data_IF_095279697570
#
_entry.id   IF_095279697570
#
_cell.length_a   1.000
_cell.length_b   1.000
_cell.length_c   1.000
_cell.angle_alpha   90.00
_cell.angle_beta   90.00
_cell.angle_gamma   90.00
#
_symmetry.space_group_name_H-M   'P 1'
#
loop_
_entity.id
_entity.type
_entity.pdbx_description
1 polymer ?
#
# COMPACT_ATOMS: atom_id res chain seq x y z
N UNK A 1 23.86 -81.68 37.77
CA UNK A 1 24.41 -80.36 38.58
C UNK A 1 23.31 -79.23 37.33
N UNK A 2 23.06 -78.04 38.44
CA UNK A 2 22.31 -77.02 37.42
C UNK A 2 23.48 -75.81 37.47
N UNK A 3 22.45 -74.96 36.55
CA UNK A 3 23.07 -73.57 36.03
C UNK A 3 23.83 -73.00 35.14
N UNK A 4 23.32 -72.18 34.71
CA UNK A 4 22.64 -71.11 34.32
C UNK A 4 22.20 -70.05 32.96
N UNK A 5 20.59 -70.33 32.75
CA UNK A 5 20.36 -69.19 31.62
C UNK A 5 20.85 -67.85 31.55
N UNK A 6 21.21 -67.45 30.61
CA UNK A 6 21.82 -65.98 30.43
C UNK A 6 20.60 -64.99 29.98
N UNK A 7 20.17 -64.48 30.52
CA UNK A 7 18.98 -63.06 30.16
C UNK A 7 19.59 -62.14 29.64
N UNK A 8 19.46 -61.86 28.28
CA UNK A 8 19.49 -61.01 27.53
C UNK A 8 18.51 -59.81 28.04
N UNK A 9 18.77 -59.15 28.93
CA UNK A 9 18.44 -57.38 28.86
C UNK A 9 18.59 -56.38 28.59
N UNK A 10 18.58 -56.22 27.78
CA UNK A 10 19.06 -54.76 26.80
C UNK A 10 18.14 -53.43 27.57
N UNK A 11 17.99 -52.82 28.37
CA UNK A 11 17.29 -51.98 28.43
C UNK A 11 18.08 -50.85 27.57
N UNK A 12 16.62 -49.79 27.31
CA UNK A 12 17.43 -49.12 26.10
C UNK A 12 17.91 -48.18 26.77
N UNK A 13 18.64 -47.29 26.23
CA UNK A 13 19.76 -46.73 26.72
C UNK A 13 19.09 -45.20 27.30
N UNK A 14 18.80 -44.48 28.12
CA UNK A 14 18.46 -43.37 29.01
C UNK A 14 19.20 -42.90 28.24
N UNK A 15 18.13 -41.85 27.03
CA UNK A 15 19.05 -40.64 26.63
C UNK A 15 19.01 -39.50 28.00
N UNK A 16 20.20 -39.50 27.99
CA UNK A 16 20.91 -38.04 29.34
C UNK A 16 20.16 -37.26 29.62
N UNK A 17 19.03 -36.71 30.06
CA UNK A 17 18.44 -35.84 30.18
C UNK A 17 19.36 -34.54 30.37
N UNK A 18 20.57 -34.40 30.35
CA UNK A 18 21.66 -33.77 30.68
C UNK A 18 21.47 -32.84 29.29
N UNK A 19 21.75 -33.96 28.09
CA UNK A 19 21.96 -33.66 27.10
C UNK A 19 20.93 -33.08 26.11
N UNK A 20 20.14 -33.22 26.57
CA UNK A 20 18.57 -33.07 25.82
C UNK A 20 18.27 -31.30 25.99
N UNK A 21 18.67 -31.23 27.52
CA UNK A 21 19.15 -29.56 28.67
C UNK A 21 19.58 -29.18 27.70
N UNK A 22 21.05 -29.22 27.62
CA UNK A 22 22.33 -28.85 26.38
C UNK A 22 21.70 -28.66 25.13
N UNK A 23 21.28 -29.34 24.83
CA UNK A 23 20.15 -29.14 23.50
C UNK A 23 18.67 -28.34 23.22
N UNK A 24 18.40 -27.76 24.17
CA UNK A 24 17.31 -27.07 23.99
C UNK A 24 17.96 -25.61 25.02
N UNK A 25 18.80 -25.48 25.69
CA UNK A 25 19.41 -24.21 25.79
C UNK A 25 20.63 -23.86 24.46
N UNK A 26 21.01 -24.43 24.05
CA UNK A 26 21.41 -24.41 22.72
C UNK A 26 20.52 -23.80 21.24
N UNK A 27 19.43 -24.41 20.87
CA UNK A 27 18.15 -24.25 20.47
C UNK A 27 17.42 -22.84 21.10
N UNK A 28 17.47 -22.49 22.20
CA UNK A 28 16.75 -21.53 22.87
C UNK A 28 18.15 -20.28 22.61
N UNK A 29 18.98 -20.29 22.86
CA UNK A 29 20.53 -19.27 22.68
C UNK A 29 19.82 -19.01 20.97
N UNK A 30 19.89 -20.35 20.33
CA UNK A 30 19.96 -20.31 18.54
C UNK A 30 18.65 -19.04 18.64
N UNK A 31 17.69 -19.34 18.76
CA UNK A 31 16.36 -19.02 18.44
C UNK A 31 16.36 -17.45 19.09
N UNK A 32 17.26 -17.17 20.01
CA UNK A 32 17.06 -15.92 19.96
C UNK A 32 18.30 -14.97 19.74
N UNK A 33 19.20 -15.58 19.55
CA UNK A 33 20.35 -15.22 17.84
C UNK A 33 19.63 -14.75 16.66
N UNK A 34 18.63 -15.79 16.52
CA UNK A 34 18.02 -15.79 15.19
C UNK A 34 16.80 -14.62 15.17
N UNK A 35 16.09 -14.52 16.24
CA UNK A 35 15.17 -13.67 17.00
C UNK A 35 16.28 -11.86 16.57
N UNK A 36 17.32 -11.86 16.40
CA UNK A 36 17.88 -10.88 15.99
C UNK A 36 18.30 -11.04 14.73
N UNK A 37 17.30 -10.95 13.66
CA UNK A 37 17.52 -10.99 12.05
C UNK A 37 18.68 -10.86 11.53
N UNK A 38 19.44 -12.03 11.28
CA UNK A 38 21.05 -11.84 10.31
C UNK A 38 20.84 -10.46 9.50
N UNK A 39 21.99 -10.14 9.60
CA UNK A 39 22.79 -8.56 8.87
C UNK A 39 22.17 -8.84 7.29
N UNK A 40 22.03 -10.05 6.52
CA UNK A 40 21.89 -10.65 5.47
C UNK A 40 20.18 -11.02 5.39
N UNK A 41 20.08 -11.75 6.37
CA UNK A 41 18.00 -11.29 6.45
C UNK A 41 17.48 -10.49 6.22
N UNK A 42 18.05 -9.11 7.04
CA UNK A 42 18.04 -7.93 7.16
C UNK A 42 17.47 -6.87 5.92
N UNK A 43 18.76 -7.20 5.31
CA UNK A 43 19.20 -6.60 4.20
C UNK A 43 18.25 -7.33 3.03
N UNK A 44 17.36 -8.78 3.21
CA UNK A 44 16.53 -8.95 2.15
C UNK A 44 15.15 -8.78 2.76
N UNK A 45 15.10 -8.64 3.33
CA UNK A 45 13.52 -7.92 3.86
C UNK A 45 13.59 -6.86 3.52
N UNK A 46 14.60 -5.86 3.71
CA UNK A 46 14.79 -4.05 3.23
C UNK A 46 14.66 -4.21 1.65
N UNK A 47 15.02 -4.85 1.22
CA UNK A 47 15.56 -4.88 -0.33
C UNK A 47 14.63 -6.05 -1.15
N UNK A 48 13.59 -7.15 -0.54
CA UNK A 48 12.78 -7.91 -1.20
C UNK A 48 11.85 -7.01 -2.68
N UNK A 49 12.04 -7.80 -3.39
CA UNK A 49 11.13 -7.56 -4.58
C UNK A 49 9.81 -7.33 -4.05
N UNK A 50 9.11 -6.53 -4.34
CA UNK A 50 7.62 -5.78 -3.35
C UNK A 50 7.92 -5.26 -2.22
N UNK A 51 9.11 -4.77 -1.63
CA UNK A 51 9.16 -4.36 -0.71
C UNK A 51 8.84 -2.42 -0.78
N UNK A 52 8.69 -2.48 -1.94
CA UNK A 52 8.93 -0.64 -1.93
C UNK A 52 7.35 -0.02 -1.51
N UNK A 53 6.51 -1.02 -1.39
CA UNK A 53 5.16 -0.57 -0.41
C UNK A 53 5.31 -0.89 0.88
N UNK A 54 6.35 -1.65 1.88
CA UNK A 54 6.47 -1.69 3.10
C UNK A 54 7.84 -0.81 3.13
N UNK A 55 8.63 -0.66 2.18
CA UNK A 55 9.61 0.84 2.43
C UNK A 55 8.66 2.17 2.71
N UNK A 56 7.35 2.34 2.15
CA UNK A 56 6.65 3.99 2.19
C UNK A 56 5.72 3.60 3.49
N UNK A 57 6.03 2.98 4.63
CA UNK A 57 5.81 2.82 6.02
C UNK A 57 6.96 2.98 7.02
N UNK A 58 7.05 3.91 7.81
CA UNK A 58 8.34 4.04 8.31
C UNK A 58 8.59 3.26 9.30
N UNK A 59 7.52 3.13 10.18
CA UNK A 59 7.07 2.70 11.74
C UNK A 59 7.79 1.30 11.11
N UNK A 60 7.19 0.39 10.03
CA UNK A 60 7.31 -0.93 9.41
C UNK A 60 8.81 -1.30 9.33
N UNK A 61 9.69 0.02 8.19
CA UNK A 61 11.09 -0.52 8.17
C UNK A 61 11.68 -0.38 9.53
N UNK A 62 11.59 0.50 10.46
CA UNK A 62 12.63 0.19 11.69
C UNK A 62 11.60 -0.69 12.67
N UNK A 63 10.51 -1.17 11.88
CA UNK A 63 9.83 -2.69 13.34
C UNK A 63 9.47 -1.68 14.09
N UNK A 64 8.93 -0.69 14.56
CA UNK A 64 8.22 -0.28 15.80
C UNK A 64 7.04 -0.54 15.09
N UNK A 65 6.24 0.27 16.65
CA UNK A 65 4.79 0.07 16.81
C UNK A 65 4.43 1.64 16.17
N UNK A 66 3.49 2.03 15.88
CA UNK A 66 3.05 3.24 15.37
C UNK A 66 2.93 4.11 16.89
N UNK A 67 2.22 3.95 17.94
CA UNK A 67 2.12 4.28 19.45
C UNK A 67 3.92 4.29 20.45
N UNK A 68 4.82 3.75 19.67
CA UNK A 68 6.04 4.05 20.19
C UNK A 68 6.78 5.38 20.43
N UNK A 69 7.40 5.73 21.57
CA UNK A 69 7.54 6.63 21.78
C UNK A 69 9.32 7.35 20.70
N UNK A 70 9.41 8.39 20.69
CA UNK A 70 10.49 8.88 19.70
C UNK A 70 12.18 8.40 20.41
N UNK A 71 11.85 7.59 21.44
CA UNK A 71 12.87 7.25 22.24
C UNK A 71 13.08 5.69 21.40
N UNK A 72 12.44 5.47 21.54
CA UNK A 72 12.50 3.51 20.92
C UNK A 72 12.87 4.15 19.00
N UNK A 73 12.59 5.11 18.26
CA UNK A 73 12.62 5.18 17.09
C UNK A 73 14.62 5.34 17.13
N UNK A 74 14.78 5.94 17.82
CA UNK A 74 16.19 6.06 18.10
C UNK A 74 17.26 5.06 18.52
N UNK A 75 16.32 4.60 19.23
CA UNK A 75 17.23 3.24 19.75
C UNK A 75 17.06 2.07 18.30
N UNK A 76 15.91 1.57 17.90
CA UNK A 76 15.66 0.71 16.82
C UNK A 76 16.89 1.22 15.47
N UNK A 77 16.55 2.61 15.32
CA UNK A 77 17.51 2.86 13.90
C UNK A 77 18.95 2.62 14.26
N UNK A 78 19.61 3.04 15.65
CA UNK A 78 21.37 3.06 16.49
C UNK A 78 20.92 1.24 15.80
N UNK A 79 20.26 0.23 16.30
CA UNK A 79 20.42 -1.16 16.34
C UNK A 79 20.84 -1.85 14.50
N UNK A 80 19.85 -1.08 13.80
CA UNK A 80 19.89 -1.71 12.36
C UNK A 80 20.80 -1.11 11.53
N UNK A 81 20.88 0.37 12.04
CA UNK A 81 22.05 0.57 11.23
C UNK A 81 22.84 0.01 11.73
N UNK A 82 24.04 -0.81 12.67
CA UNK A 82 25.22 -1.42 12.47
C UNK A 82 25.02 -2.73 11.90
N UNK A 83 23.37 -3.16 11.97
CA UNK A 83 23.43 -4.51 11.21
C UNK A 83 23.43 -4.21 10.08
N UNK A 84 23.27 -3.17 9.03
CA UNK A 84 22.93 -3.26 7.72
C UNK A 84 24.55 -2.27 7.03
N UNK A 85 25.21 -2.03 8.03
CA UNK A 85 26.27 -1.10 7.40
C UNK A 85 27.04 -1.81 6.38
N UNK A 86 27.89 -0.86 5.72
CA UNK A 86 28.26 -1.29 4.46
C UNK A 86 30.00 -2.03 4.98
N UNK A 87 30.60 -1.73 5.80
CA UNK A 87 31.16 -1.98 6.35
C UNK A 87 31.53 -3.50 7.09
N UNK A 88 30.26 -3.80 8.05
CA UNK A 88 30.13 -4.92 8.74
C UNK A 88 29.65 -6.10 7.42
N UNK A 89 29.28 -5.82 6.25
CA UNK A 89 29.05 -6.47 5.06
C UNK A 89 29.54 -6.33 3.92
N UNK A 90 30.65 -6.35 4.23
CA UNK A 90 31.94 -6.39 2.83
C UNK A 90 30.97 -7.31 1.14
N UNK A 91 30.74 -8.17 1.84
CA UNK A 91 29.99 -9.10 0.76
C UNK A 91 29.11 -8.59 -0.15
N UNK A 92 28.61 -7.62 0.00
CA UNK A 92 27.14 -7.16 0.10
C UNK A 92 26.85 -5.84 -0.30
N UNK A 93 28.29 -4.88 -0.44
CA UNK A 93 28.34 -3.62 0.38
C UNK A 93 27.15 -2.62 -0.97
N UNK A 94 27.13 -2.79 -1.84
CA UNK A 94 26.09 -2.07 -2.74
C UNK A 94 24.39 -2.18 -1.88
N UNK A 95 24.01 -3.39 -1.74
CA UNK A 95 22.80 -3.75 -1.13
C UNK A 95 23.15 -3.71 0.25
N UNK A 96 24.05 -3.67 1.02
CA UNK A 96 24.17 -2.91 2.38
C UNK A 96 23.66 -1.15 2.41
N UNK A 97 24.24 -0.92 1.62
CA UNK A 97 24.19 0.98 1.33
C UNK A 97 22.49 1.10 1.42
N UNK A 98 22.17 0.20 0.36
CA UNK A 98 20.60 0.49 -0.56
C UNK A 98 19.65 0.53 0.59
N UNK A 99 20.27 -0.31 1.93
CA UNK A 99 19.14 -0.94 2.97
C UNK A 99 19.07 0.13 3.75
N UNK A 100 20.62 0.67 4.32
CA UNK A 100 20.56 1.73 5.22
C UNK A 100 19.94 2.90 4.91
N UNK A 101 20.61 3.48 3.36
CA UNK A 101 19.30 4.85 3.08
C UNK A 101 18.04 4.44 3.30
N UNK A 102 17.34 3.34 3.39
CA UNK A 102 16.16 3.27 3.20
C UNK A 102 15.73 3.64 5.00
N UNK A 103 16.60 2.95 6.07
CA UNK A 103 16.56 2.64 7.27
C UNK A 103 16.67 4.60 7.31
N UNK A 104 17.83 5.04 7.07
CA UNK A 104 18.28 6.35 7.62
C UNK A 104 16.70 7.50 6.64
N UNK A 105 16.45 7.24 5.45
CA UNK A 105 15.12 7.81 5.22
C UNK A 105 13.57 7.64 6.35
N UNK A 106 13.58 6.34 6.67
CA UNK A 106 12.48 6.15 7.61
C UNK A 106 12.81 7.11 8.94
N UNK A 107 14.21 7.04 9.27
CA UNK A 107 14.38 7.40 10.35
C UNK A 107 14.00 9.23 10.68
N UNK A 108 14.44 9.60 9.11
CA UNK A 108 14.88 11.41 9.14
C UNK A 108 12.76 11.38 8.56
N UNK A 109 12.12 11.03 8.53
CA UNK A 109 10.85 10.99 8.26
C UNK A 109 9.86 11.10 9.44
N UNK A 110 10.69 10.17 10.80
CA UNK A 110 10.13 10.18 11.74
C UNK A 110 10.65 11.28 12.72
N UNK A 111 11.66 11.94 12.43
CA UNK A 111 12.04 12.81 12.83
C UNK A 111 11.56 14.61 13.27
N UNK A 112 10.84 14.48 11.84
CA UNK A 112 9.73 15.62 11.57
C UNK A 112 8.64 14.95 11.73
N UNK A 113 7.82 16.05 13.08
CA UNK A 113 6.68 15.59 13.62
C UNK A 113 5.90 15.83 12.31
N UNK A 114 5.57 16.43 11.71
CA UNK A 114 4.43 16.62 10.43
C UNK A 114 4.92 15.52 10.19
N UNK A 115 5.74 15.13 9.19
CA UNK A 115 5.96 14.16 8.37
C UNK A 115 5.02 12.61 9.44
N UNK A 116 5.97 12.52 10.24
CA UNK A 116 5.29 11.34 11.54
C UNK A 116 3.78 11.54 11.66
N UNK A 117 3.08 12.51 12.01
CA UNK A 117 1.63 12.57 12.04
C UNK A 117 1.13 12.25 10.32
N UNK A 118 1.75 12.63 9.50
CA UNK A 118 1.08 12.19 8.01
C UNK A 118 0.70 10.69 7.94
N UNK A 119 2.13 10.23 8.40
CA UNK A 119 2.23 8.66 8.52
C UNK A 119 2.04 8.09 9.43
N UNK A 120 1.36 8.39 10.40
CA UNK A 120 0.16 7.95 11.55
C UNK A 120 -1.52 7.79 10.94
N UNK A 121 -1.58 9.47 10.32
CA UNK A 121 -3.13 9.91 9.83
C UNK A 121 -3.50 8.65 8.65
N UNK A 122 -2.23 8.60 7.78
CA UNK A 122 -2.27 7.32 6.28
C UNK A 122 -2.41 6.23 7.01
N UNK A 123 -2.17 5.60 7.96
CA UNK A 123 -1.73 4.07 8.68
C UNK A 123 -3.48 3.90 9.61
N UNK A 124 -3.89 5.19 9.78
CA UNK A 124 -5.17 5.25 10.67
C UNK A 124 -6.06 4.82 9.50
N UNK A 125 -6.06 5.83 8.73
CA UNK A 125 -7.44 5.64 6.98
C UNK A 125 -7.03 4.29 6.74
N UNK A 126 -5.85 3.84 6.62
CA UNK A 126 -5.73 2.62 5.99
C UNK A 126 -6.27 1.59 6.87
N UNK A 127 -6.33 1.48 8.43
CA UNK A 127 -7.18 0.42 8.94
C UNK A 127 -8.41 0.48 9.09
N UNK A 128 -9.29 1.70 9.01
CA UNK A 128 -10.67 2.53 9.43
C UNK A 128 -11.09 1.88 7.70
N UNK A 129 -10.54 1.85 6.64
CA UNK A 129 -10.66 1.23 5.33
C UNK A 129 -10.99 -0.29 5.34
N UNK A 130 -9.76 -1.50 6.06
CA UNK A 130 -10.00 -2.47 6.55
C UNK A 130 -10.71 -2.66 7.15
N UNK A 131 -11.26 -2.22 8.44
CA UNK A 131 -12.08 -2.72 9.50
C UNK A 131 -13.66 -2.16 9.06
N UNK A 132 -13.54 -1.32 8.23
CA UNK A 132 -15.26 -0.81 6.84
C UNK A 132 -15.54 -2.74 5.82
N UNK A 133 -14.48 -2.99 5.76
CA UNK A 133 -14.48 -3.92 4.52
C UNK A 133 -14.72 -5.61 5.03
N UNK A 134 -14.23 -5.41 6.08
CA UNK A 134 -14.43 -6.41 7.43
C UNK A 134 -15.62 -6.57 7.87
N UNK A 135 -16.41 -5.82 8.39
CA UNK A 135 -17.56 -5.39 9.08
C UNK A 135 -18.31 -5.63 7.55
N UNK A 136 -18.43 -5.37 6.51
CA UNK A 136 -19.06 -5.28 5.49
C UNK A 136 -19.35 -6.94 4.90
N UNK A 137 -18.24 -7.63 4.99
CA UNK A 137 -18.02 -8.79 5.07
C UNK A 137 -18.44 -9.67 6.14
N UNK A 138 -18.91 -9.45 7.65
CA UNK A 138 -19.11 -9.99 8.47
C UNK A 138 -20.95 -10.26 8.39
N UNK A 139 -21.62 -8.45 7.90
CA UNK A 139 -22.60 -8.36 7.53
C UNK A 139 -23.59 -9.25 6.34
N UNK A 140 -22.37 -9.30 5.48
CA UNK A 140 -22.78 -10.36 4.30
C UNK A 140 -23.14 -11.53 4.65
N UNK A 141 -21.90 -12.19 5.16
CA UNK A 141 -21.76 -13.40 6.08
C UNK A 141 -23.46 -14.44 7.09
N UNK A 142 -23.77 -13.11 7.70
CA UNK A 142 -24.84 -13.13 8.78
C UNK A 142 -26.09 -13.07 7.75
N UNK A 143 -26.46 -11.96 6.43
CA UNK A 143 -26.85 -12.37 6.05
C UNK A 143 -27.10 -13.44 5.04
N UNK A 144 -25.98 -14.49 5.19
CA UNK A 144 -25.96 -15.69 4.14
C UNK A 144 -25.79 -16.64 5.41
N UNK A 145 -26.80 -16.79 6.58
CA UNK A 145 -27.08 -17.22 7.53
C UNK A 145 -25.33 -18.42 7.77
N UNK A 146 -24.28 -18.02 7.20
CA UNK A 146 -23.13 -18.24 7.75
C UNK A 146 -23.09 -17.69 9.18
N UNK A 147 -22.21 -18.22 10.24
CA UNK A 147 -22.25 -17.54 11.37
C UNK A 147 -21.25 -16.64 11.41
N UNK A 148 -21.22 -15.79 12.57
CA UNK A 148 -20.44 -14.46 12.61
C UNK A 148 -18.93 -14.50 12.43
N UNK A 149 -18.51 -15.72 12.45
CA UNK A 149 -16.87 -16.20 11.97
C UNK A 149 -16.74 -15.74 10.92
N UNK A 150 -16.03 -14.76 10.31
CA UNK A 150 -15.22 -15.00 9.05
C UNK A 150 -13.63 -15.33 9.17
N UNK A 151 -13.23 -16.02 8.42
CA UNK A 151 -12.25 -17.09 8.57
C UNK A 151 -10.66 -15.70 8.60
N UNK A 152 -11.16 -14.55 8.77
CA UNK A 152 -9.91 -13.30 8.73
C UNK A 152 -9.66 -13.19 10.19
N UNK A 153 -10.71 -13.64 11.26
CA UNK A 153 -10.30 -13.68 12.71
C UNK A 153 -9.86 -14.74 13.38
N UNK A 154 -9.42 -15.46 12.57
CA UNK A 154 -8.80 -16.92 13.39
C UNK A 154 -7.30 -16.37 13.13
N UNK A 155 -6.82 -16.82 14.78
CA UNK A 155 -5.10 -15.79 14.69
C UNK A 155 -4.17 -17.08 14.35
N UNK A 156 -4.60 -18.09 13.96
CA UNK A 156 -3.64 -19.46 14.04
C UNK A 156 -3.02 -19.46 12.40
N UNK A 157 -4.68 -19.12 11.73
CA UNK A 157 -3.93 -18.75 9.76
C UNK A 157 -3.31 -17.68 9.89
N UNK A 158 -3.13 -16.22 10.39
CA UNK A 158 -2.29 -15.26 10.36
C UNK A 158 -0.98 -15.43 10.96
N UNK A 159 -0.43 -16.73 10.80
CA UNK A 159 1.33 -17.31 11.21
C UNK A 159 2.11 -16.77 9.79
N UNK A 160 2.95 -15.99 9.64
CA UNK A 160 3.85 -15.42 8.72
C UNK A 160 4.47 -16.32 7.31
N UNK A 161 4.10 -18.26 7.74
CA UNK A 161 4.49 -18.90 6.85
C UNK A 161 3.74 -19.75 6.38
N UNK A 162 2.30 -19.53 6.65
CA UNK A 162 1.01 -20.06 6.03
C UNK A 162 0.30 -19.43 4.46
N UNK A 163 1.34 -17.56 4.21
CA UNK A 163 0.43 -17.08 3.01
C UNK A 163 1.72 -17.61 1.80
N UNK A 164 2.00 -18.44 1.65
CA UNK A 164 2.34 -19.00 0.49
C UNK A 164 1.93 -20.38 -0.35
N UNK A 165 1.00 -20.43 -0.24
CA UNK A 165 -0.29 -21.42 -0.75
C UNK A 165 -1.67 -21.45 -0.98
N UNK A 166 -2.25 -20.66 -1.05
CA UNK A 166 -3.48 -20.55 -1.76
C UNK A 166 -4.07 -19.68 -2.56
N UNK A 167 -4.93 -19.20 -3.59
CA UNK A 167 -4.67 -18.24 -5.00
C UNK A 167 -5.00 -16.58 -4.57
N UNK A 168 -4.55 -16.26 -3.39
CA UNK A 168 -4.38 -14.80 -3.18
C UNK A 168 -3.82 -13.88 -4.40
N UNK A 169 -3.52 -14.94 -5.78
CA UNK A 169 -3.01 -14.13 -7.22
C UNK A 169 -4.02 -13.34 -7.72
N UNK A 170 -4.93 -12.65 -7.25
CA UNK A 170 -6.21 -11.83 -7.41
C UNK A 170 -5.95 -10.52 -6.86
N UNK A 171 -5.50 -10.76 -5.09
CA UNK A 171 -5.50 -9.61 -4.72
C UNK A 171 -4.72 -8.72 -5.35
N UNK A 172 -3.62 -8.42 -5.56
CA UNK A 172 -2.59 -7.75 -6.12
C UNK A 172 -3.05 -6.76 -7.64
N UNK A 173 -3.95 -7.25 -8.34
CA UNK A 173 -4.24 -6.42 -9.65
C UNK A 173 -5.08 -5.23 -9.22
N UNK A 174 -5.29 -4.77 -7.97
CA UNK A 174 -6.40 -3.22 -7.93
C UNK A 174 -5.48 -2.09 -8.20
N UNK A 175 -3.96 -2.21 -7.63
CA UNK A 175 -3.15 -1.02 -7.17
C UNK A 175 -2.12 -0.62 -8.57
N UNK A 176 -1.95 -1.62 -9.54
CA UNK A 176 -1.46 -1.64 -10.70
C UNK A 176 -2.20 -0.86 -11.95
N UNK A 177 -3.69 -0.87 -11.15
CA UNK A 177 -5.06 -0.93 -11.99
C UNK A 177 -5.36 0.77 -11.56
N UNK A 178 -4.97 1.37 -10.37
CA UNK A 178 -5.67 2.59 -9.95
C UNK A 178 -5.13 3.83 -10.87
N UNK A 179 -3.96 3.43 -11.19
CA UNK A 179 -3.20 4.45 -12.14
C UNK A 179 -3.73 4.76 -13.52
N UNK A 180 -3.99 3.74 -13.76
CA UNK A 180 -4.32 2.92 -15.16
C UNK A 180 -5.84 3.44 -15.51
N UNK A 181 -6.71 3.10 -14.41
CA UNK A 181 -8.16 3.78 -14.45
C UNK A 181 -7.81 5.21 -13.56
N UNK A 182 -7.01 5.52 -13.29
CA UNK A 182 -7.12 7.48 -12.89
C UNK A 182 -6.41 8.22 -14.23
N UNK A 183 -5.47 7.58 -15.40
CA UNK A 183 -5.25 7.99 -16.47
C UNK A 183 -6.15 7.99 -17.55
N UNK A 184 -7.18 6.98 -17.37
CA UNK A 184 -8.03 6.29 -18.56
C UNK A 184 -9.32 7.53 -18.29
N UNK A 185 -9.56 7.78 -16.53
CA UNK A 185 -10.73 8.41 -16.29
C UNK A 185 -10.65 10.23 -16.53
N UNK A 186 -9.54 10.60 -16.34
CA UNK A 186 -8.72 11.89 -16.83
C UNK A 186 -8.61 12.25 -18.58
N UNK A 187 -8.53 11.17 -19.58
CA UNK A 187 -9.06 11.19 -20.47
C UNK A 187 -10.33 11.02 -20.98
N UNK A 188 -10.89 10.04 -20.51
CA UNK A 188 -12.56 10.36 -20.67
C UNK A 188 -13.21 11.30 -20.25
N UNK A 189 -12.58 12.41 -19.21
CA UNK A 189 -13.05 13.51 -18.70
C UNK A 189 -12.79 14.80 -19.69
N UNK A 190 -11.40 14.89 -20.02
CA UNK A 190 -10.75 15.11 -21.18
C UNK A 190 -11.92 15.58 -22.40
N UNK A 191 -11.92 14.18 -23.20
CA UNK A 191 -12.80 13.66 -24.41
C UNK A 191 -14.48 14.32 -24.31
N UNK A 192 -14.80 14.30 -23.07
CA UNK A 192 -16.33 14.79 -22.81
C UNK A 192 -16.45 16.13 -22.86
N UNK A 193 -15.25 16.83 -22.43
CA UNK A 193 -14.89 18.54 -21.99
C UNK A 193 -14.84 19.03 -23.44
N UNK A 194 -13.94 18.12 -24.27
CA UNK A 194 -13.67 19.00 -25.98
C UNK A 194 -15.29 18.45 -26.59
N UNK A 195 -16.22 17.82 -26.00
CA UNK A 195 -17.39 17.43 -26.73
C UNK A 195 -18.28 18.37 -26.84
N UNK A 196 -18.22 18.88 -25.41
CA UNK A 196 -19.13 19.92 -24.67
C UNK A 196 -18.60 20.87 -25.40
N UNK A 197 -17.32 21.17 -25.42
CA UNK A 197 -16.72 22.43 -26.32
C UNK A 197 -17.16 22.41 -28.04
N UNK A 198 -16.97 21.57 -28.70
CA UNK A 198 -16.95 21.11 -30.13
C UNK A 198 -18.75 21.17 -30.05
N UNK A 199 -19.59 20.97 -29.00
CA UNK A 199 -21.04 21.00 -29.24
C UNK A 199 -21.39 22.57 -29.36
N UNK A 200 -20.68 23.22 -28.01
CA UNK A 200 -20.76 24.92 -28.01
C UNK A 200 -20.56 25.11 -29.11
N UNK A 201 -19.44 25.57 -29.93
CA UNK A 201 -19.18 25.31 -30.95
C UNK A 201 -20.01 25.59 -31.92
N UNK A 202 -20.13 24.41 -32.23
CA UNK A 202 -21.32 23.77 -33.31
C UNK A 202 -22.89 24.60 -33.67
N UNK A 203 -23.01 24.77 -31.91
CA UNK A 203 -24.58 25.52 -31.77
C UNK A 203 -24.14 27.06 -32.06
N UNK A 204 -22.84 27.77 -31.46
CA UNK A 204 -22.36 29.01 -31.82
C UNK A 204 -22.51 29.52 -33.36
N UNK A 205 -21.86 28.42 -33.99
CA UNK A 205 -21.49 28.16 -35.29
C UNK A 205 -22.99 28.16 -36.32
N UNK A 206 -23.99 27.43 -36.07
CA UNK A 206 -25.34 27.45 -35.73
C UNK A 206 -26.13 28.31 -35.81
N UNK A 207 -26.17 28.94 -34.61
CA UNK A 207 -26.92 30.82 -34.17
C UNK A 207 -26.03 31.59 -35.09
N UNK A 208 -24.85 31.71 -35.56
CA UNK A 208 -24.34 32.64 -36.46
C UNK A 208 -24.49 32.75 -37.58
N UNK A 209 -24.66 31.67 -38.38
CA UNK A 209 -25.38 31.02 -39.42
C UNK A 209 -26.66 31.38 -39.68
N UNK A 210 -27.80 31.14 -38.84
CA UNK A 210 -29.13 31.33 -38.90
C UNK A 210 -29.27 33.32 -38.63
N UNK A 211 -28.43 33.45 -37.62
CA UNK A 211 -28.54 35.19 -37.96
C UNK A 211 -27.65 35.62 -38.79
N UNK A 212 -26.97 34.89 -39.87
CA UNK A 212 -26.55 35.41 -41.07
C UNK A 212 -27.43 36.07 -41.69
N UNK A 213 -28.61 35.62 -42.10
CA UNK A 213 -29.31 36.08 -42.70
C UNK A 213 -30.50 37.45 -41.93
N UNK A 214 -30.13 37.58 -41.14
CA UNK A 214 -30.47 38.63 -40.50
C UNK A 214 -29.76 39.68 -40.48
N UNK A 215 -28.48 39.32 -40.29
CA UNK A 215 -27.22 40.48 -40.54
C UNK A 215 -27.32 40.60 -41.96
N UNK A 216 -27.37 39.89 -42.68
CA UNK A 216 -27.12 40.37 -44.53
C UNK A 216 -28.05 40.93 -44.95
N UNK A 217 -29.35 40.87 -44.07
CA UNK A 217 -30.58 41.54 -44.87
C UNK A 217 -30.38 43.18 -44.01
N UNK A 218 -30.18 43.00 -42.87
CA UNK A 218 -30.04 44.67 -41.87
C UNK A 218 -28.56 45.10 -42.93
N UNK A 219 -27.66 44.55 -43.41
CA UNK A 219 -26.98 45.22 -44.17
C UNK A 219 -27.21 45.69 -45.80
N UNK A 220 -28.27 44.95 -46.23
CA UNK A 220 -28.87 45.34 -47.36
C UNK A 220 -29.74 46.66 -47.19
N UNK A 221 -30.32 46.39 -45.92
CA UNK A 221 -31.40 47.48 -46.16
C UNK A 221 -30.63 48.89 -45.49
N UNK A 222 -29.74 48.85 -45.00
CA UNK A 222 -28.02 49.80 -44.67
C UNK A 222 -27.87 50.07 -45.67
N UNK A 223 -27.90 49.59 -46.48
CA UNK A 223 -26.84 50.32 -48.00
C UNK A 223 -27.80 50.90 -49.11
N UNK A 224 -29.96 50.44 -48.28
CA UNK A 224 -31.15 50.65 -49.51
C UNK A 224 -31.23 51.82 -48.82
N UNK A 225 -31.12 52.71 -47.27
CA UNK A 225 -31.11 53.47 -46.60
C UNK A 225 -32.08 53.26 -45.91
N UNK A 226 -32.90 52.13 -45.52
CA UNK A 226 -34.02 52.17 -45.10
C UNK A 226 -33.71 51.21 -43.20
N UNK A 227 -34.17 52.27 -42.41
CA UNK A 227 -34.25 52.40 -40.91
C UNK A 227 -34.48 51.01 -40.67
N UNK A 228 -33.94 49.78 -40.10
CA UNK A 228 -33.42 48.61 -39.32
C UNK A 228 -33.72 48.70 -38.08
N UNK A 229 -34.87 47.55 -37.55
CA UNK A 229 -34.66 47.75 -36.01
C UNK A 229 -33.20 47.19 -35.58
N UNK A 230 -32.56 47.89 -34.26
CA UNK A 230 -31.34 47.96 -33.27
C UNK A 230 -31.30 46.04 -32.88
N UNK A 231 -30.24 45.39 -33.51
CA UNK A 231 -29.91 44.24 -33.11
C UNK A 231 -29.27 44.20 -31.64
N UNK A 232 -30.11 43.61 -30.91
CA UNK A 232 -29.85 43.08 -29.63
C UNK A 232 -29.27 41.80 -30.00
N UNK A 233 -28.02 42.11 -29.12
CA UNK A 233 -27.01 40.45 -29.13
C UNK A 233 -27.40 39.80 -27.86
N UNK A 234 -27.37 38.21 -28.43
CA UNK A 234 -27.56 37.51 -27.88
C UNK A 234 -26.93 37.59 -25.80
N UNK A 235 -27.79 37.17 -24.71
CA UNK A 235 -27.22 38.01 -23.78
C UNK A 235 -26.72 36.55 -23.12
N UNK A 236 -25.43 36.39 -22.96
CA UNK A 236 -24.53 35.56 -22.43
C UNK A 236 -24.77 34.87 -21.62
N UNK A 237 -25.45 33.80 -21.01
CA UNK A 237 -25.89 33.11 -20.27
C UNK A 237 -24.29 32.88 -18.75
N UNK A 238 -24.07 33.49 -18.41
CA UNK A 238 -23.14 33.18 -17.44
C UNK A 238 -23.58 31.77 -16.67
N UNK A 239 -22.32 30.90 -16.65
CA UNK A 239 -22.54 29.66 -16.14
C UNK A 239 -23.05 29.52 -14.90
N UNK A 240 -24.28 29.35 -13.94
CA UNK A 240 -24.37 28.97 -12.30
C UNK A 240 -23.58 28.59 -11.80
N UNK A 241 -22.07 28.64 -11.43
CA UNK A 241 -21.46 28.24 -10.63
C UNK A 241 -22.02 28.04 -8.77
#
# INVERSE_FOLDING_TARGET
>A
MAAPAAETSSEPKRVDDSVLQSFFSEVKEIEKRDSVLTPKQQIDRLLRPGSTYFNLNPFEVLQISPEAPIEDVKKQYRRLSILVHPDKNPEDRERAQKAFDVINKAHKSLEDEEQRQRALEVIEEAKGRTDLMIEEKRKKQRKAGKGDKVDEDDPEKVSPSSARGSPAGNVLSCDISSPILVLGKRKREAEIREQEKAQQEKEWHKNYEESRENRVSSWKNFQTGKKSKTFKPPKHRAETR
#
